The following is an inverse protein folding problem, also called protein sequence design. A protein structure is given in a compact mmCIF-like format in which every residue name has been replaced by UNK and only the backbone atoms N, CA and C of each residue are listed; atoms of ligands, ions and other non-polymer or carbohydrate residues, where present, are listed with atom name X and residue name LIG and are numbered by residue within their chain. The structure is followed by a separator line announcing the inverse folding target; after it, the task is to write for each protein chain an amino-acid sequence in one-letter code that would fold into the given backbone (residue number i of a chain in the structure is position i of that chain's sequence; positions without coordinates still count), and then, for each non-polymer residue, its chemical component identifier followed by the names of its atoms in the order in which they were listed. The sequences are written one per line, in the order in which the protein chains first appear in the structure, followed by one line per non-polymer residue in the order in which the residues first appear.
data_IF_108416469408
#
_entry.id   IF_108416469408
#
_cell.length_a   1.000
_cell.length_b   1.000
_cell.length_c   1.000
_cell.angle_alpha   90.00
_cell.angle_beta   90.00
_cell.angle_gamma   90.00
#
_symmetry.space_group_name_H-M   'P 1'
#
loop_
_entity.id
_entity.type
_entity.pdbx_description
1 polymer ?
#
# COMPACT_ATOMS: atom_id res chain seq x y z
N UNK A 1 1.41 -23.79 36.41
CA UNK A 1 0.61 -23.37 35.77
C UNK A 1 0.57 -22.43 35.11
N UNK A 2 0.62 -21.24 33.56
CA UNK A 2 1.04 -21.92 32.74
C UNK A 2 1.70 -21.56 31.79
N UNK A 3 2.79 -21.98 30.96
CA UNK A 3 3.46 -22.30 29.85
C UNK A 3 2.71 -21.60 29.03
N UNK A 4 3.32 -21.12 28.03
CA UNK A 4 2.47 -20.59 26.93
C UNK A 4 1.31 -19.40 26.72
N UNK A 5 2.02 -18.06 27.04
CA UNK A 5 1.29 -16.82 26.14
C UNK A 5 1.94 -16.63 25.33
N UNK A 6 1.93 -17.37 23.76
CA UNK A 6 2.24 -17.16 22.36
C UNK A 6 1.08 -16.69 22.01
N UNK A 7 0.80 -15.44 22.39
CA UNK A 7 -0.31 -14.80 22.01
C UNK A 7 0.78 -13.43 20.83
N UNK A 8 1.22 -14.68 19.94
CA UNK A 8 2.01 -14.06 18.55
C UNK A 8 1.07 -12.63 18.36
N UNK A 9 1.52 -11.44 18.16
CA UNK A 9 1.16 -9.87 18.43
C UNK A 9 0.37 -10.04 17.12
N UNK A 10 -0.79 -9.94 16.76
CA UNK A 10 -1.90 -9.33 15.72
C UNK A 10 -0.57 -8.49 14.41
N UNK A 11 -0.28 -9.18 13.57
CA UNK A 11 0.52 -8.82 12.81
C UNK A 11 -0.12 -7.03 12.31
N UNK A 12 0.61 -6.37 13.14
CA UNK A 12 0.00 -4.66 12.81
C UNK A 12 1.09 -3.72 12.24
N UNK A 13 0.36 -2.84 11.55
CA UNK A 13 1.26 -1.39 10.86
C UNK A 13 1.93 -0.74 11.88
N UNK A 14 2.95 -0.57 12.21
CA UNK A 14 3.46 -0.14 13.50
C UNK A 14 3.94 1.33 13.23
N UNK A 15 4.14 2.00 11.88
CA UNK A 15 4.56 2.90 11.77
C UNK A 15 4.53 3.74 10.40
N UNK A 16 4.72 4.90 10.14
CA UNK A 16 3.87 5.66 8.69
C UNK A 16 4.74 4.74 7.45
N UNK A 17 5.96 4.58 7.71
CA UNK A 17 6.75 3.52 6.72
C UNK A 17 6.18 2.54 6.12
N UNK A 18 6.01 2.12 7.64
CA UNK A 18 5.22 0.67 6.75
C UNK A 18 3.75 0.69 6.61
N UNK A 19 2.97 1.55 6.83
CA UNK A 19 2.09 2.31 6.25
C UNK A 19 1.74 2.54 5.25
N UNK A 20 2.74 3.38 4.44
CA UNK A 20 3.15 3.46 3.25
C UNK A 20 3.49 2.51 1.92
N UNK A 21 4.64 1.57 2.51
CA UNK A 21 4.45 0.25 2.10
C UNK A 21 3.21 -0.41 2.21
N UNK A 22 2.55 -0.58 2.98
CA UNK A 22 1.20 -1.44 2.79
C UNK A 22 0.27 -1.33 1.96
N UNK A 23 0.09 0.11 1.18
CA UNK A 23 -0.48 0.44 0.71
C UNK A 23 0.02 0.22 -1.49
N UNK A 24 1.18 0.51 -1.18
CA UNK A 24 1.76 0.34 -2.48
C UNK A 24 1.55 -1.18 -2.56
N UNK A 25 2.05 -1.81 -1.31
CA UNK A 25 1.44 -3.41 -1.27
C UNK A 25 0.28 -3.79 -2.34
N UNK A 26 -0.78 -3.23 -1.06
CA UNK A 26 -2.27 -3.13 -1.66
C UNK A 26 -2.46 -3.09 -3.06
N UNK A 27 -1.79 -1.96 -4.13
CA UNK A 27 -1.74 -2.26 -5.06
C UNK A 27 -1.47 -2.92 -6.25
N UNK A 28 -0.43 -3.78 -6.07
CA UNK A 28 0.09 -4.64 -6.14
C UNK A 28 -0.86 -6.01 -6.28
N UNK A 29 -1.07 -5.98 -5.14
CA UNK A 29 -2.18 -7.33 -4.31
C UNK A 29 -3.28 -6.99 -5.15
N UNK A 30 -4.08 -5.55 -5.44
CA UNK A 30 -5.06 -5.84 -5.91
C UNK A 30 -6.43 -6.55 -6.77
N UNK A 31 -5.81 -6.89 -7.97
CA UNK A 31 -6.40 -8.42 -8.89
C UNK A 31 -6.12 -9.40 -8.24
N UNK A 32 -5.31 -9.76 -6.82
CA UNK A 32 -5.80 -10.92 -6.26
C UNK A 32 -4.61 -12.06 -6.23
N UNK A 33 -2.98 -11.74 -6.85
CA UNK A 33 -2.41 -12.01 -7.09
C UNK A 33 -1.04 -11.54 -7.31
N UNK A 34 -0.63 -11.22 -6.38
CA UNK A 34 1.19 -10.88 -6.38
C UNK A 34 1.87 -12.01 -6.53
N UNK A 35 2.65 -11.50 -8.13
CA UNK A 35 3.88 -12.08 -8.75
C UNK A 35 4.91 -11.96 -7.92
N UNK A 36 5.64 -13.50 -7.87
CA UNK A 36 7.65 -13.10 -7.38
C UNK A 36 8.04 -11.41 -8.12
N UNK A 37 7.65 -11.91 -9.21
CA UNK A 37 8.53 -10.34 -10.40
C UNK A 37 8.07 -8.90 -9.71
N UNK A 38 6.72 -8.93 -9.59
CA UNK A 38 6.34 -7.84 -9.24
C UNK A 38 6.58 -7.22 -8.01
N UNK A 39 6.54 -8.48 -6.74
CA UNK A 39 7.17 -8.04 -5.29
C UNK A 39 9.12 -7.99 -5.48
N UNK A 40 9.55 -8.77 -6.53
CA UNK A 40 11.28 -8.22 -6.37
C UNK A 40 10.86 -6.55 -7.02
N UNK A 41 10.55 -6.39 -8.14
CA UNK A 41 10.38 -5.31 -8.90
C UNK A 41 10.05 -4.12 -8.20
N UNK A 42 8.88 -4.70 -6.60
CA UNK A 42 8.95 -3.37 -5.73
C UNK A 42 9.85 -3.20 -4.69
N UNK A 43 10.43 -4.15 -4.48
CA UNK A 43 11.44 -4.30 -3.58
C UNK A 43 12.83 -3.27 -4.05
N UNK A 44 13.08 -3.62 -5.26
CA UNK A 44 14.24 -2.69 -6.30
C UNK A 44 13.96 -1.12 -6.08
N UNK A 45 12.58 -0.79 -6.66
CA UNK A 45 11.87 0.46 -7.09
C UNK A 45 11.98 1.12 -5.45
N UNK A 46 11.68 0.27 -4.46
CA UNK A 46 11.64 1.36 -3.37
C UNK A 46 12.46 1.31 -2.23
N UNK A 47 13.64 0.06 -2.73
CA UNK A 47 15.14 0.16 -1.83
C UNK A 47 15.89 1.84 -2.27
N UNK A 48 15.33 2.37 -3.77
CA UNK A 48 15.98 3.36 -3.57
C UNK A 48 14.76 4.94 -3.16
N UNK A 49 14.41 5.08 -3.05
CA UNK A 49 13.22 5.87 -2.42
C UNK A 49 13.88 6.13 -0.74
N UNK A 50 13.97 7.69 -0.47
CA UNK A 50 14.67 8.36 0.57
C UNK A 50 13.53 7.27 1.59
N UNK A 51 12.35 7.64 1.43
CA UNK A 51 11.07 7.63 2.56
C UNK A 51 11.13 6.00 3.48
N UNK A 52 12.12 5.17 2.53
CA UNK A 52 12.14 3.64 3.10
C UNK A 52 13.59 3.77 4.14
N UNK A 53 14.55 4.59 3.49
CA UNK A 53 16.09 4.12 4.32
C UNK A 53 15.99 3.74 5.65
N UNK A 54 16.22 2.79 5.63
CA UNK A 54 16.77 2.02 7.24
C UNK A 54 15.61 1.51 7.19
N UNK A 55 13.79 0.88 6.47
CA UNK A 55 13.02 0.30 6.72
C UNK A 55 13.91 -1.27 5.92
N UNK A 56 13.62 -2.52 7.15
CA UNK A 56 13.85 -3.89 6.21
C UNK A 56 12.85 -4.34 5.29
N UNK A 57 12.66 -3.89 4.20
CA UNK A 57 11.40 -3.91 3.38
C UNK A 57 11.26 -4.98 3.33
N UNK A 58 12.14 -5.77 2.86
CA UNK A 58 11.41 -7.98 2.92
C UNK A 58 10.46 -8.39 4.37
N UNK A 59 11.55 -7.44 5.42
CA UNK A 59 10.38 -8.02 6.56
C UNK A 59 9.28 -7.59 7.01
N UNK A 60 8.99 -6.03 6.59
CA UNK A 60 8.20 -5.67 6.67
C UNK A 60 6.87 -6.13 5.67
N UNK A 61 7.56 -6.20 4.27
CA UNK A 61 6.43 -7.13 3.28
C UNK A 61 5.99 -8.29 3.91
N UNK A 62 7.01 -9.11 4.72
CA UNK A 62 6.47 -10.31 5.12
C UNK A 62 5.58 -10.21 6.18
N UNK A 63 5.28 -9.24 6.80
CA UNK A 63 4.05 -8.90 7.88
C UNK A 63 3.02 -8.42 7.15
N UNK A 64 3.42 -7.82 6.28
CA UNK A 64 2.05 -7.15 5.25
C UNK A 64 1.42 -8.37 4.83
N UNK A 65 2.32 -9.21 4.11
CA UNK A 65 1.02 -10.18 3.72
C UNK A 65 0.75 -11.00 4.24
N UNK A 66 0.69 -11.07 5.25
CA UNK A 66 0.85 -12.05 6.80
C UNK A 66 -0.88 -11.27 7.43
N UNK A 67 -0.47 -10.10 7.24
CA UNK A 67 -1.88 -9.45 7.26
C UNK A 67 -3.38 -9.74 6.35
N UNK A 68 -2.58 -9.83 5.17
CA UNK A 68 -3.60 -9.76 3.93
C UNK A 68 -3.95 -11.17 3.73
N UNK A 69 -3.01 -12.08 4.32
CA UNK A 69 -3.47 -13.59 4.35
C UNK A 69 -4.88 -13.64 5.56
N UNK A 70 -4.25 -13.14 6.46
CA UNK A 70 -5.46 -12.84 8.01
C UNK A 70 -6.80 -12.33 7.31
N UNK A 71 -6.68 -11.21 6.65
CA UNK A 71 -7.78 -10.16 6.37
C UNK A 71 -8.72 -10.37 5.66
N UNK A 72 -8.00 -11.04 4.48
CA UNK A 72 -8.38 -11.99 3.05
C UNK A 72 -8.79 -11.24 2.15
N UNK A 73 -8.24 -9.71 2.09
CA UNK A 73 -8.50 -8.71 1.30
C UNK A 73 -7.64 -7.45 1.61
N UNK A 74 -7.39 -6.72 0.48
CA UNK A 74 -6.67 -5.26 0.62
C UNK A 74 -6.77 -4.32 1.50
N UNK A 75 -8.66 -4.35 0.81
CA UNK A 75 -9.13 -3.25 2.08
C UNK A 75 -8.91 -2.97 3.96
N UNK A 76 -8.42 -4.55 4.03
CA UNK A 76 -8.52 -4.93 5.87
C UNK A 76 -6.78 -3.76 6.16
N UNK A 77 -6.05 -4.08 4.80
CA UNK A 77 -4.35 -3.67 4.88
C UNK A 77 -4.86 -1.78 4.66
N UNK A 78 -5.90 -1.37 4.31
CA UNK A 78 -5.81 0.02 3.74
C UNK A 78 -6.80 0.33 4.84
N UNK A 79 -7.33 0.39 5.45
CA UNK A 79 -8.16 0.24 6.53
C UNK A 79 -6.71 -0.09 7.92
N UNK A 80 -6.23 -1.09 8.25
CA UNK A 80 -4.88 -0.78 8.86
C UNK A 80 -4.00 0.29 8.74
N UNK A 81 -3.53 1.10 7.62
CA UNK A 81 -2.54 1.72 7.09
C UNK A 81 -2.91 2.88 7.12
N UNK A 82 -4.22 3.10 6.59
CA UNK A 82 -4.53 4.96 6.61
C UNK A 82 -4.12 5.49 7.75
N UNK A 83 -4.94 5.28 9.20
CA UNK A 83 -4.56 5.86 10.26
C UNK A 83 -3.16 5.92 10.70
N UNK A 84 -2.05 5.40 10.39
CA UNK A 84 -0.65 5.78 10.40
C UNK A 84 -0.19 6.28 9.70
N UNK A 85 -0.74 7.26 8.31
CA UNK A 85 -0.67 7.90 7.45
C UNK A 85 -0.68 9.52 8.38
N UNK A 86 0.26 10.49 8.11
CA UNK A 86 -0.40 11.96 8.83
C UNK A 86 -0.61 12.63 7.75
N UNK A 87 -1.27 13.77 8.09
CA UNK A 87 -1.75 14.37 7.05
C UNK A 87 -1.11 15.29 5.74
N UNK A 88 -0.10 15.74 6.15
CA UNK A 88 0.99 15.90 5.39
C UNK A 88 1.33 14.74 3.81
N UNK A 89 1.08 13.19 4.46
CA UNK A 89 1.58 12.16 3.65
C UNK A 89 0.52 11.49 2.61
N UNK A 90 -0.31 11.81 3.28
CA UNK A 90 -1.47 11.28 2.78
C UNK A 90 -1.89 11.37 0.79
N UNK A 91 -1.93 12.54 0.64
CA UNK A 91 -1.87 12.50 -1.29
C UNK A 91 -0.32 12.19 -1.46
N UNK A 92 0.80 11.99 -0.64
CA UNK A 92 1.83 11.30 -1.54
C UNK A 92 2.11 9.91 -2.07
N UNK A 93 1.03 9.42 -0.57
CA UNK A 93 1.17 8.11 -0.44
C UNK A 93 0.00 7.62 -1.82
N UNK A 94 -1.28 8.08 -1.66
CA UNK A 94 -2.25 7.95 -2.72
C UNK A 94 -1.69 8.37 -4.37
N UNK A 95 -1.01 9.24 -4.67
CA UNK A 95 0.04 9.74 -5.73
C UNK A 95 0.62 8.29 -5.77
N UNK A 96 1.58 7.79 -5.02
CA UNK A 96 2.15 6.58 -5.26
C UNK A 96 1.63 5.78 -5.51
N UNK A 97 0.76 5.52 -5.02
CA UNK A 97 -0.27 3.76 -5.36
C UNK A 97 -1.19 4.23 -6.22
N UNK A 98 -1.27 5.73 -7.11
CA UNK A 98 -1.63 5.80 -8.32
C UNK A 98 -0.73 5.50 -9.31
N UNK A 99 0.50 5.75 -9.07
CA UNK A 99 1.44 5.72 -10.06
C UNK A 99 2.23 4.38 -10.47
N UNK A 100 1.60 3.45 -9.36
CA UNK A 100 2.30 1.82 -9.48
C UNK A 100 1.11 1.28 -9.83
N UNK A 101 -0.34 1.83 -9.84
CA UNK A 101 -1.44 1.20 -10.77
C UNK A 101 -1.66 1.47 -11.99
N UNK A 102 -0.83 3.09 -12.69
CA UNK A 102 -0.95 2.82 -13.59
C UNK A 102 0.35 2.90 -14.55
N UNK A 103 0.96 2.12 -14.00
CA UNK A 103 2.12 1.51 -14.77
C UNK A 103 2.31 0.76 -16.02
N UNK A 104 1.26 0.61 -16.13
CA UNK A 104 0.58 -0.76 -17.56
C UNK A 104 -0.40 0.23 -18.62
N UNK A 105 -0.30 1.74 -17.91
CA UNK A 105 -1.45 2.32 -18.85
C UNK A 105 -3.13 1.81 -18.85
N UNK A 106 -3.74 1.10 -18.03
CA UNK A 106 -5.10 1.08 -17.87
C UNK A 106 -5.07 0.55 -15.84
N UNK A 107 -6.05 1.06 -15.53
CA UNK A 107 -6.57 1.07 -14.09
C UNK A 107 -7.82 0.31 -14.44
N UNK A 108 -8.26 -1.07 -14.19
CA UNK A 108 -9.64 -1.17 -14.12
C UNK A 108 -10.17 -2.34 -13.17
N UNK A 109 -11.55 -2.37 -12.96
CA UNK A 109 -11.65 -3.29 -12.21
C UNK A 109 -11.17 -3.38 -10.36
N UNK A 110 -10.80 -4.37 -10.36
CA UNK A 110 -10.06 -4.31 -8.82
C UNK A 110 -9.37 -3.13 -8.29
N UNK A 111 -8.60 -2.74 -9.39
CA UNK A 111 -7.42 -1.30 -9.56
C UNK A 111 -8.18 -0.20 -8.71
N UNK A 112 -9.02 -0.02 -9.29
CA UNK A 112 -10.23 1.16 -9.85
C UNK A 112 -10.87 1.26 -8.51
N UNK A 113 -11.49 0.12 -8.14
CA UNK A 113 -12.05 -0.40 -6.44
C UNK A 113 -11.37 -0.04 -5.16
N UNK A 114 -10.47 -0.39 -5.36
CA UNK A 114 -9.10 0.07 -4.43
C UNK A 114 -8.62 1.14 -4.30
N UNK A 115 -7.99 2.21 -5.15
CA UNK A 115 -7.94 3.03 -5.40
C UNK A 115 -9.65 4.05 -4.48
N UNK A 116 -10.95 3.88 -5.17
CA UNK A 116 -11.79 4.64 -4.12
C UNK A 116 -11.62 4.26 -2.66
N UNK A 117 -11.74 2.73 -2.51
CA UNK A 117 -11.47 2.40 -0.93
C UNK A 117 -10.54 2.96 -0.29
N UNK A 118 -8.70 3.59 -1.32
CA UNK A 118 -7.64 4.15 -0.24
C UNK A 118 -8.41 5.25 -0.48
N UNK A 119 -9.33 6.56 -1.16
CA UNK A 119 -9.26 7.55 -1.38
C UNK A 119 -10.20 7.95 0.16
N UNK A 120 -11.08 7.30 0.07
CA UNK A 120 -12.22 7.22 1.26
C UNK A 120 -11.04 6.82 2.53
N UNK A 121 -10.25 5.40 2.79
CA UNK A 121 -9.61 5.50 3.90
C UNK A 121 -8.72 6.88 4.36
N UNK A 122 -8.03 7.30 3.21
CA UNK A 122 -7.29 8.34 3.64
C UNK A 122 -7.94 10.29 3.69
N UNK A 123 -9.68 9.81 3.33
CA UNK A 123 -10.12 11.24 3.37
C UNK A 123 -9.31 12.07 2.37
N UNK A 124 -9.43 11.70 1.22
CA UNK A 124 -8.75 12.65 0.15
C UNK A 124 -10.05 13.39 -0.58
N UNK A 125 -10.17 14.38 -0.83
CA UNK A 125 -11.24 14.90 -1.75
C UNK A 125 -11.23 14.51 -3.35
N UNK A 126 -12.71 14.27 -4.05
CA UNK A 126 -12.72 13.75 -5.42
C UNK A 126 -11.68 14.78 -6.38
N UNK A 127 -11.60 16.37 -6.17
CA UNK A 127 -10.95 17.36 -6.84
C UNK A 127 -9.47 16.83 -7.14
N UNK A 128 -8.94 16.41 -6.00
CA UNK A 128 -7.47 16.58 -5.52
C UNK A 128 -7.27 14.86 -5.86
N UNK A 129 -8.08 14.01 -5.54
CA UNK A 129 -7.99 12.28 -6.66
C UNK A 129 -7.73 12.84 -8.16
N UNK A 130 -8.39 12.81 -8.46
CA UNK A 130 -8.58 13.58 -9.86
C UNK A 130 -7.64 14.55 -10.27
N UNK A 131 -6.99 15.44 -9.68
CA UNK A 131 -5.84 16.35 -10.46
C UNK A 131 -4.43 15.63 -9.94
N UNK A 132 -4.95 14.18 -9.02
CA UNK A 132 -3.44 13.55 -8.65
C UNK A 132 -3.40 12.35 -10.26
N UNK A 133 -4.50 11.68 -10.46
CA UNK A 133 -4.26 10.84 -11.56
C UNK A 133 -3.89 11.49 -12.94
N UNK A 134 -4.35 12.73 -13.08
CA UNK A 134 -4.37 13.61 -14.07
C UNK A 134 -2.94 13.43 -14.52
N UNK A 135 -2.16 14.18 -13.22
CA UNK A 135 -0.54 14.74 -13.25
C UNK A 135 0.09 12.81 -13.72
N UNK A 136 -0.32 11.81 -12.86
CA UNK A 136 0.25 10.82 -13.07
C UNK A 136 0.07 10.22 -14.71
N UNK A 137 -0.95 10.46 -15.37
CA UNK A 137 -1.49 10.40 -16.42
C UNK A 137 -0.23 11.29 -17.63
N UNK A 138 -0.53 12.08 -17.36
CA UNK A 138 0.61 12.67 -17.80
C UNK A 138 2.04 12.52 -17.92
N UNK A 139 2.51 12.05 -16.59
CA UNK A 139 4.17 11.59 -16.26
C UNK A 139 4.13 10.56 -17.01
N UNK A 140 3.26 9.52 -17.34
CA UNK A 140 3.41 8.03 -17.98
C UNK A 140 3.06 8.29 -19.54
N UNK A 141 2.94 9.53 -19.89
CA UNK A 141 2.99 9.77 -21.30
C UNK A 141 4.36 10.15 -21.96
#
# INVERSE_FOLDING_TARGET
MGLFNFGGAKPEIKDEKEAFLAIIYSAIAADGVVEPEEMNALVVTLANRRVFRGLDINDTFKRINKIHKESGSVLGIIEAAAPKVTDGYKETVFATAVDFLLSDGNVAGAEEKMLYDLKAALNISDSVAKNIVDVIVIKNK
#
